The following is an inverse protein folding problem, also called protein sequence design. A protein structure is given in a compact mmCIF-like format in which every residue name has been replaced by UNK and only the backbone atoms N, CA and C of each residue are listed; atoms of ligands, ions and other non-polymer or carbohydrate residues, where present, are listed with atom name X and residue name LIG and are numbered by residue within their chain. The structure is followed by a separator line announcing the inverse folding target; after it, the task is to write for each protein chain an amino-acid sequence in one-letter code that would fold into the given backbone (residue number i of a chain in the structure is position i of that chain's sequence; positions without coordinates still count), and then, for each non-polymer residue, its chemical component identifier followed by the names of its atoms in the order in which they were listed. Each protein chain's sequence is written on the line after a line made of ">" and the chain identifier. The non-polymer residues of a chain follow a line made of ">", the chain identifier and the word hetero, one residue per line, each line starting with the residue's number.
data_IF_616025331109
#
_entry.id   IF_616025331109
#
_cell.length_a   1.000
_cell.length_b   1.000
_cell.length_c   1.000
_cell.angle_alpha   90.00
_cell.angle_beta   90.00
_cell.angle_gamma   90.00
#
_symmetry.space_group_name_H-M   'P 1'
#
loop_
_entity.id
_entity.type
_entity.pdbx_description
1 polymer ?
#
# COMPACT_ATOMS: atom_id res chain seq x y z
N UNK A 1 10.86 -20.25 -1.72
CA UNK A 1 11.23 -21.51 -1.54
C UNK A 1 11.94 -21.45 -0.05
N UNK A 2 10.76 -20.39 0.95
CA UNK A 2 11.51 -19.98 2.46
C UNK A 2 11.67 -20.75 3.83
N UNK A 3 10.83 -21.91 3.98
CA UNK A 3 10.55 -22.28 4.86
C UNK A 3 10.44 -23.98 4.93
N UNK A 4 11.49 -24.77 3.96
CA UNK A 4 12.16 -25.49 4.10
C UNK A 4 12.67 -26.40 5.48
N UNK A 5 13.49 -25.17 5.67
CA UNK A 5 14.59 -25.47 6.95
C UNK A 5 13.54 -25.71 8.23
N UNK A 6 12.74 -24.69 8.24
CA UNK A 6 11.93 -24.98 9.63
C UNK A 6 10.71 -26.17 9.56
N UNK A 7 10.07 -26.42 8.81
CA UNK A 7 9.63 -27.07 8.77
C UNK A 7 10.18 -28.51 8.61
N UNK A 8 10.96 -28.85 8.39
CA UNK A 8 11.91 -30.15 8.50
C UNK A 8 12.39 -30.12 10.40
N UNK A 9 13.08 -29.05 10.14
CA UNK A 9 13.48 -28.97 12.49
C UNK A 9 12.65 -29.03 12.93
N UNK A 10 11.21 -28.83 12.68
CA UNK A 10 10.25 -28.97 13.71
C UNK A 10 10.08 -30.63 13.59
N UNK A 11 9.53 -31.15 12.16
CA UNK A 11 9.29 -32.46 11.99
C UNK A 11 10.35 -33.75 12.79
N UNK A 12 11.63 -33.16 13.04
CA UNK A 12 12.69 -33.65 13.49
C UNK A 12 12.16 -33.62 14.76
N UNK A 13 12.19 -32.75 15.87
CA UNK A 13 11.67 -32.38 17.05
C UNK A 13 10.64 -33.39 17.44
N UNK A 14 9.54 -33.59 16.91
CA UNK A 14 8.16 -34.08 16.74
C UNK A 14 8.66 -35.57 16.73
N UNK A 15 9.67 -36.69 16.29
CA UNK A 15 9.93 -37.53 16.30
C UNK A 15 10.98 -38.13 17.15
N UNK A 16 11.37 -37.04 17.99
CA UNK A 16 12.21 -37.54 19.02
C UNK A 16 11.60 -36.67 20.33
N UNK A 17 10.75 -37.47 20.94
CA UNK A 17 10.05 -36.85 21.96
C UNK A 17 8.63 -37.82 22.35
N UNK A 18 7.71 -37.42 23.44
CA UNK A 18 6.43 -38.37 24.08
C UNK A 18 5.34 -37.85 23.55
N UNK A 19 5.43 -37.53 22.10
CA UNK A 19 4.25 -37.78 21.22
C UNK A 19 3.56 -35.90 21.43
N UNK A 20 4.14 -35.17 21.78
CA UNK A 20 3.19 -33.37 21.72
C UNK A 20 3.66 -32.67 20.43
N UNK A 21 2.61 -32.40 19.96
CA UNK A 21 2.23 -32.60 18.72
C UNK A 21 2.13 -30.56 18.64
N UNK A 22 2.03 -29.90 20.17
CA UNK A 22 1.30 -28.59 20.69
C UNK A 22 2.03 -27.70 19.37
N UNK A 23 3.10 -27.55 19.32
CA UNK A 23 4.15 -26.51 19.16
C UNK A 23 3.91 -26.66 17.56
N UNK A 24 4.18 -27.54 16.57
CA UNK A 24 4.03 -27.83 15.40
C UNK A 24 2.82 -27.54 14.28
N UNK A 25 1.51 -27.90 15.83
CA UNK A 25 0.07 -27.00 15.48
C UNK A 25 -0.18 -25.78 15.41
N UNK A 26 0.87 -25.05 16.39
CA UNK A 26 1.08 -23.30 16.83
C UNK A 26 1.38 -23.03 15.65
N UNK A 27 2.68 -23.53 15.48
CA UNK A 27 3.89 -22.73 13.86
C UNK A 27 2.12 -23.22 12.64
N UNK A 28 1.60 -23.95 12.87
CA UNK A 28 1.00 -23.97 11.31
C UNK A 28 -0.49 -23.47 11.33
N UNK A 29 -0.87 -23.48 12.75
CA UNK A 29 -2.12 -21.94 12.74
C UNK A 29 -1.84 -20.86 12.59
N UNK A 30 -0.37 -20.47 12.94
CA UNK A 30 0.27 -18.97 12.80
C UNK A 30 0.40 -18.47 11.16
N UNK A 31 1.01 -19.96 10.56
CA UNK A 31 1.61 -19.88 9.04
C UNK A 31 -0.37 -19.63 8.16
N UNK A 32 -1.41 -20.62 8.79
CA UNK A 32 -2.48 -20.37 8.33
C UNK A 32 -2.89 -18.81 8.59
N UNK A 33 -2.99 -18.68 9.57
CA UNK A 33 -3.17 -17.26 9.96
C UNK A 33 -2.65 -16.50 9.07
N UNK A 34 -1.29 -16.17 8.80
CA UNK A 34 -0.45 -14.84 7.87
C UNK A 34 -0.81 -14.90 6.55
N UNK A 35 -1.59 -16.47 6.05
CA UNK A 35 -2.05 -16.56 4.34
C UNK A 35 -3.24 -16.21 4.29
N UNK A 36 -4.36 -16.35 5.19
CA UNK A 36 -5.63 -15.34 5.07
C UNK A 36 -5.56 -14.02 5.23
N UNK A 37 -4.76 -13.55 6.16
CA UNK A 37 -4.43 -12.02 6.77
C UNK A 37 -3.63 -11.26 5.28
N UNK A 38 -2.55 -12.33 4.68
CA UNK A 38 -2.36 -11.97 3.24
C UNK A 38 -3.61 -11.80 2.03
N UNK A 39 -4.01 -12.70 2.03
CA UNK A 39 -5.05 -13.00 0.39
C UNK A 39 -6.35 -11.88 1.27
N UNK A 40 -6.58 -11.67 2.05
CA UNK A 40 -7.51 -10.63 2.80
C UNK A 40 -7.07 -9.47 2.31
N UNK A 41 -5.93 -8.79 2.66
CA UNK A 41 -4.99 -7.15 2.42
C UNK A 41 -4.68 -7.57 0.88
N UNK A 42 -4.23 -8.38 -0.11
CA UNK A 42 -4.53 -8.04 -1.42
C UNK A 42 -5.62 -8.09 -2.08
N UNK A 43 -7.13 -8.78 -1.75
CA UNK A 43 -7.89 -8.84 -1.85
C UNK A 43 -8.87 -7.06 -1.90
N UNK A 44 -8.26 -6.49 -0.81
CA UNK A 44 -8.86 -5.20 -0.49
C UNK A 44 -8.27 -4.25 -0.79
N UNK A 45 -6.79 -4.72 -0.95
CA UNK A 45 -6.19 -3.13 -2.31
C UNK A 45 -6.42 -3.65 -3.84
N UNK A 46 -6.65 -4.69 -3.88
CA UNK A 46 -6.96 -5.11 -5.68
C UNK A 46 -8.54 -4.35 -5.72
N UNK A 47 -9.65 -4.26 -4.54
CA UNK A 47 -10.81 -3.93 -4.52
C UNK A 47 -10.50 -2.24 -4.60
N UNK A 48 -9.87 -1.94 -3.96
CA UNK A 48 -9.22 -0.18 -3.35
C UNK A 48 -8.96 0.71 -4.93
N UNK A 49 -8.25 -0.36 -5.68
CA UNK A 49 -7.51 0.27 -6.65
C UNK A 49 -9.07 0.33 -7.96
N UNK A 50 -9.44 -1.03 -7.80
CA UNK A 50 -10.72 -0.76 -8.54
C UNK A 50 -11.97 0.27 -8.63
N UNK A 51 -11.95 0.33 -7.19
CA UNK A 51 -13.12 2.02 -6.95
C UNK A 51 -12.63 3.12 -6.98
N UNK A 52 -11.37 3.37 -6.97
CA UNK A 52 -10.14 4.49 -7.44
C UNK A 52 -10.45 4.54 -8.58
N UNK A 53 -9.91 4.18 -9.69
CA UNK A 53 -10.16 4.05 -11.01
C UNK A 53 -11.47 4.25 -11.90
N UNK A 54 -12.53 3.37 -11.15
CA UNK A 54 -13.68 4.10 -11.38
C UNK A 54 -14.31 4.94 -11.00
N UNK A 55 -14.31 5.38 -9.88
CA UNK A 55 -14.77 6.75 -9.48
C UNK A 55 -13.84 7.87 -10.45
N UNK A 56 -12.44 7.67 -10.47
CA UNK A 56 -11.94 8.81 -11.48
C UNK A 56 -11.82 8.60 -12.81
N UNK A 57 -12.75 7.47 -12.95
CA UNK A 57 -12.59 7.02 -14.64
C UNK A 57 -13.25 8.40 -15.98
N UNK A 58 -13.45 9.66 -15.34
CA UNK A 58 -13.93 10.68 -16.37
C UNK A 58 -12.72 11.79 -15.99
N UNK A 59 -11.99 11.38 -14.73
CA UNK A 59 -11.00 12.14 -14.54
C UNK A 59 -9.66 12.24 -15.20
N UNK A 60 -9.40 13.72 -16.29
CA UNK A 60 -8.75 13.48 -17.29
C UNK A 60 -6.86 13.32 -16.42
N UNK A 61 -6.77 12.44 -16.36
CA UNK A 61 -5.58 12.30 -15.20
C UNK A 61 -4.42 11.73 -16.26
N UNK A 62 -3.10 12.68 -16.50
CA UNK A 62 -2.06 12.44 -17.45
C UNK A 62 -1.30 10.68 -17.12
N UNK A 63 -0.55 10.45 -17.88
CA UNK A 63 0.08 9.06 -17.78
C UNK A 63 0.81 9.15 -16.34
N UNK A 64 1.75 10.47 -16.55
CA UNK A 64 2.71 10.62 -15.04
C UNK A 64 2.28 11.24 -14.10
N UNK A 65 0.25 11.52 -13.95
CA UNK A 65 -0.55 11.41 -12.52
C UNK A 65 -0.54 10.08 -12.11
N UNK A 66 -1.04 9.24 -13.31
CA UNK A 66 -1.26 8.28 -13.23
C UNK A 66 -0.04 7.06 -12.45
N UNK A 67 0.77 6.98 -12.66
CA UNK A 67 2.37 6.50 -12.44
C UNK A 67 2.82 6.92 -10.94
N UNK A 68 2.30 8.19 -10.24
CA UNK A 68 2.67 8.68 -9.25
C UNK A 68 1.01 7.98 -8.23
N UNK A 69 -0.15 8.40 -8.76
CA UNK A 69 -0.73 7.76 -7.76
C UNK A 69 -1.33 6.36 -7.79
N UNK A 70 -0.85 5.20 -8.62
CA UNK A 70 -0.52 3.99 -8.33
C UNK A 70 0.65 3.59 -7.00
N UNK A 71 1.84 4.25 -7.53
CA UNK A 71 2.65 3.97 -6.34
C UNK A 71 1.58 4.68 -4.65
N UNK A 72 1.31 5.53 -4.77
CA UNK A 72 0.17 6.06 -3.70
C UNK A 72 -0.53 4.70 -3.12
N UNK A 73 -1.41 4.43 -4.13
CA UNK A 73 -2.27 3.36 -3.97
C UNK A 73 -1.37 1.64 -3.49
N UNK A 74 -0.14 1.95 -4.20
CA UNK A 74 0.63 0.79 -4.04
C UNK A 74 0.82 0.60 -2.64
N UNK A 75 1.39 1.77 -1.94
CA UNK A 75 1.39 1.81 -0.65
C UNK A 75 0.15 1.83 0.86
N UNK A 76 -0.92 2.12 -0.01
CA UNK A 76 -2.00 1.79 0.91
C UNK A 76 -2.03 3.12 1.83
N UNK A 77 -3.17 3.27 2.36
CA UNK A 77 -3.58 3.87 3.55
C UNK A 77 -2.61 4.22 4.36
N UNK A 78 -1.90 5.46 4.55
CA UNK A 78 -0.92 6.18 5.50
C UNK A 78 0.47 5.06 5.34
N UNK A 79 0.79 4.33 4.25
CA UNK A 79 1.48 3.66 3.65
C UNK A 79 2.70 4.39 3.09
N UNK A 80 2.17 5.40 2.45
CA UNK A 80 3.19 6.57 1.72
C UNK A 80 3.65 7.21 2.23
N UNK A 81 4.70 7.20 3.28
CA UNK A 81 5.60 7.66 4.48
C UNK A 81 5.94 9.23 4.09
N UNK A 82 5.60 10.34 5.01
CA UNK A 82 5.84 11.87 5.07
C UNK A 82 5.08 12.40 3.55
N UNK A 83 4.00 11.38 2.73
CA UNK A 83 3.20 12.39 1.93
C UNK A 83 4.14 12.31 0.52
N UNK A 84 3.14 12.78 -0.21
CA UNK A 84 3.29 13.09 -1.62
C UNK A 84 3.88 14.75 -1.58
N UNK A 85 5.27 14.77 -1.53
CA UNK A 85 5.56 16.04 -1.94
C UNK A 85 5.70 16.76 -2.76
N UNK A 86 5.62 17.87 -3.29
CA UNK A 86 6.24 18.26 -4.62
C UNK A 86 7.98 17.73 -5.11
N UNK A 87 8.95 17.99 -4.04
CA UNK A 87 10.02 17.21 -4.57
C UNK A 87 9.86 15.90 -4.53
N UNK A 88 8.98 14.72 -4.27
CA UNK A 88 8.84 13.52 -4.45
C UNK A 88 8.41 13.51 -5.90
N UNK A 89 6.97 14.14 -6.00
CA UNK A 89 6.72 14.23 -7.37
C UNK A 89 7.35 14.21 -8.74
N UNK A 90 8.22 15.65 -8.33
CA UNK A 90 8.72 15.93 -8.94
C UNK A 90 10.51 15.04 -9.35
N UNK A 91 10.76 14.35 -8.54
CA UNK A 91 11.53 13.53 -8.56
C UNK A 91 11.27 12.31 -9.36
N UNK A 92 10.04 11.77 -9.20
CA UNK A 92 9.17 10.31 -9.54
C UNK A 92 8.85 10.79 -10.94
N UNK A 93 8.77 12.12 -11.74
CA UNK A 93 8.20 12.14 -13.15
C UNK A 93 9.28 13.41 -13.89
N UNK A 94 10.64 13.68 -13.60
CA UNK A 94 11.08 14.05 -13.88
C UNK A 94 10.74 15.57 -14.36
N UNK A 95 9.63 16.36 -13.96
CA UNK A 95 9.43 17.38 -14.22
C UNK A 95 10.06 18.57 -13.24
N UNK A 96 10.21 19.81 -13.79
CA UNK A 96 10.41 21.33 -13.40
C UNK A 96 9.94 21.10 -12.03
N UNK A 97 10.23 21.25 -10.47
CA UNK A 97 8.98 22.12 -9.78
C UNK A 97 7.83 22.61 -10.29
N UNK A 98 7.91 23.92 -10.75
CA UNK A 98 6.87 24.40 -11.29
C UNK A 98 5.78 23.93 -12.37
N UNK A 99 6.13 22.85 -12.76
CA UNK A 99 5.25 21.70 -13.29
C UNK A 99 4.89 20.92 -12.08
N UNK A 100 5.58 19.96 -11.32
CA UNK A 100 4.75 19.50 -10.33
C UNK A 100 3.75 20.22 -9.91
N UNK A 101 4.27 21.44 -9.18
CA UNK A 101 3.06 22.59 -8.19
C UNK A 101 2.01 22.45 -9.19
N UNK A 102 2.21 22.76 -10.63
CA UNK A 102 0.46 23.50 -10.94
C UNK A 102 -0.23 21.49 -11.33
N UNK A 103 0.61 20.56 -11.50
CA UNK A 103 0.40 19.05 -11.23
C UNK A 103 -0.10 18.24 -10.51
N UNK A 104 0.10 18.82 -8.84
CA UNK A 104 -0.28 18.64 -7.61
C UNK A 104 -1.73 19.36 -7.37
N UNK A 105 -1.54 20.50 -7.89
CA UNK A 105 -2.75 21.43 -7.99
C UNK A 105 -4.02 21.28 -8.60
N UNK A 106 -3.96 20.55 -9.94
CA UNK A 106 -4.19 20.27 -10.55
C UNK A 106 -5.12 18.37 -10.16
N UNK A 107 -4.64 18.08 -9.61
CA UNK A 107 -4.82 16.69 -8.68
C UNK A 107 -5.80 16.98 -7.35
N UNK A 108 -5.44 17.99 -7.07
CA UNK A 108 -5.96 18.42 -5.73
C UNK A 108 -7.26 19.22 -5.91
N UNK A 109 -7.61 19.80 -7.41
CA UNK A 109 -8.90 20.67 -7.84
C UNK A 109 -9.76 19.33 -8.22
N UNK A 110 -8.80 18.52 -8.56
CA UNK A 110 -9.94 17.39 -8.95
C UNK A 110 -10.89 16.40 -7.92
N UNK A 111 -10.10 16.64 -6.64
CA UNK A 111 -10.40 15.94 -5.63
C UNK A 111 -9.69 14.66 -5.14
N UNK A 112 -8.85 14.29 -5.86
CA UNK A 112 -8.19 13.27 -5.68
C UNK A 112 -6.78 12.84 -5.14
N UNK A 113 -6.28 14.19 -4.67
CA UNK A 113 -5.33 14.78 -3.38
C UNK A 113 -5.72 15.30 -2.75
N UNK A 114 -5.84 15.29 -1.18
CA UNK A 114 -5.91 15.94 0.31
C UNK A 114 -4.45 16.26 0.80
N UNK A 115 -4.32 17.53 1.18
CA UNK A 115 -3.16 18.35 2.05
C UNK A 115 -2.94 17.57 3.21
N UNK A 116 -2.07 16.92 3.87
CA UNK A 116 -2.27 16.14 5.23
C UNK A 116 -2.06 17.30 6.11
N UNK A 117 -2.86 16.95 7.38
CA UNK A 117 -2.32 18.05 8.78
C UNK A 117 -1.06 17.69 9.00
N UNK A 118 -0.27 18.84 8.88
CA UNK A 118 1.14 19.15 8.84
C UNK A 118 1.49 19.87 8.36
N UNK A 119 1.33 21.28 9.26
CA UNK A 119 2.11 22.47 8.96
C UNK A 119 3.66 22.80 8.91
N UNK A 120 4.66 21.86 8.63
CA UNK A 120 5.65 21.86 8.33
C UNK A 120 6.30 22.72 7.65
N UNK A 121 7.74 22.97 7.05
CA UNK A 121 8.49 23.45 5.92
C UNK A 121 7.96 23.43 4.40
N UNK A 122 7.22 22.36 4.00
CA UNK A 122 6.68 21.96 2.72
C UNK A 122 5.47 21.03 3.24
N UNK A 123 3.85 21.65 2.00
CA UNK A 123 2.69 20.68 1.91
C UNK A 123 2.80 19.48 1.45
N UNK A 124 2.23 18.69 2.08
CA UNK A 124 2.61 17.24 1.53
C UNK A 124 1.25 16.47 1.49
N UNK A 125 0.83 15.55 0.66
CA UNK A 125 -0.46 15.32 0.25
C UNK A 125 -0.84 13.66 0.18
N UNK A 126 -1.76 13.23 0.68
CA UNK A 126 -2.05 11.84 0.10
C UNK A 126 -3.46 11.56 -0.53
N UNK A 127 -4.13 10.56 -1.14
CA UNK A 127 -5.04 10.81 -1.84
C UNK A 127 -6.50 10.86 -0.95
N UNK A 128 -7.36 11.92 -1.06
CA UNK A 128 -8.61 11.56 -0.85
C UNK A 128 -9.14 10.01 0.06
N UNK A 129 -8.98 9.77 1.19
CA UNK A 129 -9.30 8.11 0.96
C UNK A 129 -11.05 7.88 1.90
N UNK A 130 -11.45 9.21 1.76
CA UNK A 130 -12.82 8.90 2.75
C UNK A 130 -14.02 8.49 1.40
N UNK A 131 -13.44 8.58 0.55
CA UNK A 131 -14.58 8.07 -0.64
C UNK A 131 -14.39 6.77 -0.81
N UNK A 132 -13.29 5.90 -0.15
CA UNK A 132 -13.11 4.94 -0.17
C UNK A 132 -13.36 3.87 0.84
N UNK A 133 -13.19 4.50 2.11
CA UNK A 133 -13.26 3.95 3.37
C UNK A 133 -14.71 3.20 3.70
N UNK A 134 -15.38 2.60 2.85
CA UNK A 134 -16.84 1.79 2.51
C UNK A 134 -16.87 0.65 2.51
#
# INVERSE_FOLDING_TARGET
>A
MAEREDYYKILERTNYGDGDITDWMKWFLECMSRAILSSNNLLSNVMLRARFWKHYAQANIKERQGKVLNRILDAGLGGFEGGLTNRKYAGMTHVSRATAQRELSDLVQKGILCPNPGGGRSTSYDLCWDEFSG
#
